data_IF_846300475035
#
_entry.id   IF_846300475035
#
_cell.length_a   1.000
_cell.length_b   1.000
_cell.length_c   1.000
_cell.angle_alpha   90.00
_cell.angle_beta   90.00
_cell.angle_gamma   90.00
#
_symmetry.space_group_name_H-M   'P 1'
#
loop_
_entity.id
_entity.type
_entity.pdbx_description
1 polymer ?
#
# COMPACT_ATOMS: atom_id res chain seq x y z
N UNK A 1 -10.09 -16.23 19.88
CA UNK A 1 -10.14 -15.26 20.54
C UNK A 1 -10.43 -14.15 19.69
N UNK A 2 -10.98 -12.67 19.66
CA UNK A 2 -11.29 -12.23 18.71
C UNK A 2 -9.87 -10.92 19.24
N UNK A 3 -8.99 -10.40 18.69
CA UNK A 3 -8.16 -9.91 18.50
C UNK A 3 -8.14 -8.48 17.91
N UNK A 4 -8.10 -7.41 18.60
CA UNK A 4 -7.74 -6.06 18.06
C UNK A 4 -7.17 -5.78 17.09
N UNK A 5 -6.74 -5.00 15.67
CA UNK A 5 -5.48 -4.79 15.07
C UNK A 5 -4.59 -3.53 16.49
N UNK A 6 -3.28 -3.29 15.72
CA UNK A 6 -2.23 -2.77 16.41
C UNK A 6 -1.63 -1.62 15.83
N UNK A 7 -1.74 -1.85 14.60
CA UNK A 7 -2.00 -0.24 13.79
C UNK A 7 -2.63 0.41 13.25
N UNK A 8 -2.56 1.54 13.42
CA UNK A 8 -2.73 2.88 13.48
C UNK A 8 -2.74 3.78 11.88
N UNK A 9 -3.49 4.11 10.97
CA UNK A 9 -2.84 4.24 10.07
C UNK A 9 -3.56 6.03 10.06
N UNK A 10 -2.21 7.35 9.56
CA UNK A 10 -3.10 8.56 9.69
C UNK A 10 -3.79 8.53 7.76
N UNK A 11 -4.81 9.42 7.96
CA UNK A 11 -5.24 9.68 6.52
C UNK A 11 -4.12 10.26 5.87
N UNK A 12 -4.07 9.91 4.59
CA UNK A 12 -3.45 10.61 3.72
C UNK A 12 -4.00 11.63 2.83
N UNK A 13 -3.96 12.77 2.25
CA UNK A 13 -4.42 13.84 1.59
C UNK A 13 -3.58 14.06 0.65
N UNK A 14 -3.37 14.23 -0.53
CA UNK A 14 -3.23 14.98 -1.81
C UNK A 14 -3.00 16.38 -1.92
N UNK A 15 -2.00 17.05 -1.59
CA UNK A 15 -2.07 18.21 -1.78
C UNK A 15 -2.49 18.58 -3.39
N UNK A 16 -3.86 19.46 -3.68
CA UNK A 16 -3.89 20.26 -4.79
C UNK A 16 -3.90 21.54 -4.96
N UNK A 17 -2.45 21.91 -4.70
CA UNK A 17 -2.21 23.38 -5.27
C UNK A 17 -2.16 23.66 -6.51
N UNK A 18 -2.25 25.06 -7.22
CA UNK A 18 -2.88 25.49 -8.58
C UNK A 18 -2.00 24.94 -9.79
N UNK A 19 -0.11 24.76 -9.40
CA UNK A 19 0.16 23.44 -10.51
C UNK A 19 -0.48 22.47 -11.23
N UNK A 20 -1.82 22.16 -10.84
CA UNK A 20 -2.35 20.59 -10.76
C UNK A 20 -4.13 20.58 -11.11
N UNK A 21 -4.27 21.55 -12.43
CA UNK A 21 -5.30 21.28 -12.92
C UNK A 21 -5.55 20.43 -14.17
N UNK A 22 -4.35 19.34 -13.84
CA UNK A 22 -4.15 18.03 -14.62
C UNK A 22 -4.81 16.88 -13.24
N UNK A 23 -4.89 17.18 -12.67
CA UNK A 23 -5.07 15.48 -11.62
C UNK A 23 -6.38 15.23 -11.51
N UNK A 24 -7.24 14.91 -13.05
CA UNK A 24 -8.45 14.26 -12.88
C UNK A 24 -8.06 13.36 -12.39
N UNK A 25 -8.89 11.83 -11.99
CA UNK A 25 -9.37 11.12 -12.43
C UNK A 25 -8.96 10.39 -13.51
N UNK A 26 -8.80 9.16 -14.36
CA UNK A 26 -8.49 8.84 -15.71
C UNK A 26 -9.74 7.73 -15.11
N UNK A 27 -10.90 7.78 -16.44
CA UNK A 27 -11.49 7.11 -16.27
C UNK A 27 -11.65 6.03 -17.31
N UNK A 28 -11.51 4.76 -16.49
CA UNK A 28 -11.17 2.91 -17.99
C UNK A 28 -12.60 2.69 -17.64
N UNK A 29 -12.68 2.53 -19.03
CA UNK A 29 -13.96 1.93 -19.70
C UNK A 29 -13.60 -0.04 -19.35
N UNK A 30 -14.31 -0.40 -19.04
CA UNK A 30 -14.38 -2.05 -18.83
C UNK A 30 -15.57 -2.92 -19.17
N UNK A 31 -15.22 -3.94 -20.48
CA UNK A 31 -16.14 -4.80 -20.92
C UNK A 31 -15.42 -6.37 -20.24
N UNK A 32 -16.94 -6.55 -20.36
CA UNK A 32 -16.67 -8.36 -20.08
C UNK A 32 -16.76 -9.15 -21.26
N UNK A 33 -15.93 -9.92 -21.36
CA UNK A 33 -15.73 -10.94 -22.92
C UNK A 33 -16.26 -12.27 -22.30
N UNK A 34 -16.94 -13.05 -23.05
CA UNK A 34 -17.23 -14.00 -23.17
C UNK A 34 -16.37 -14.94 -23.53
N UNK A 35 -15.58 -15.89 -23.01
CA UNK A 35 -14.66 -16.90 -23.54
C UNK A 35 -14.92 -17.93 -24.90
N UNK A 36 -16.28 -18.15 -24.78
CA UNK A 36 -16.71 -19.07 -25.56
C UNK A 36 -17.49 -18.97 -26.75
N UNK A 37 -18.04 -17.22 -26.61
CA UNK A 37 -18.25 -16.44 -28.24
C UNK A 37 -17.49 -15.97 -28.46
N UNK A 38 -16.75 -15.05 -27.61
CA UNK A 38 -15.80 -14.30 -28.07
C UNK A 38 -16.48 -12.76 -27.96
N UNK A 39 -17.90 -12.67 -27.78
CA UNK A 39 -18.78 -11.43 -27.75
C UNK A 39 -18.58 -10.83 -26.42
N UNK A 40 -19.28 -9.53 -26.37
CA UNK A 40 -19.53 -8.71 -25.58
C UNK A 40 -20.47 -9.75 -23.96
N UNK A 41 -20.39 -9.61 -23.09
CA UNK A 41 -21.25 -10.13 -22.09
C UNK A 41 -22.35 -9.01 -22.02
N UNK A 42 -23.53 -9.05 -21.98
CA UNK A 42 -25.02 -8.33 -21.27
C UNK A 42 -24.68 -7.45 -20.07
N UNK A 43 -24.39 -6.66 -19.06
CA UNK A 43 -24.21 -6.25 -17.84
C UNK A 43 -22.79 -5.96 -17.74
N UNK A 44 -21.65 -6.17 -18.13
CA UNK A 44 -20.24 -6.27 -17.90
C UNK A 44 -19.59 -5.00 -18.51
N UNK A 45 -20.35 -4.03 -18.86
CA UNK A 45 -19.72 -3.04 -19.28
C UNK A 45 -20.01 -1.67 -17.79
N UNK A 46 -18.56 -1.41 -17.13
CA UNK A 46 -18.28 -0.33 -16.33
C UNK A 46 -17.15 0.15 -16.59
N UNK A 47 -17.34 1.81 -15.97
CA UNK A 47 -16.23 2.46 -15.74
C UNK A 47 -15.39 2.81 -14.40
N UNK A 48 -14.38 2.25 -14.38
CA UNK A 48 -13.25 2.88 -13.20
C UNK A 48 -12.83 3.98 -13.13
N UNK A 49 -13.09 4.98 -11.74
CA UNK A 49 -12.17 6.03 -11.91
C UNK A 49 -11.05 5.52 -11.21
N UNK A 50 -9.77 6.23 -11.86
CA UNK A 50 -8.29 5.62 -11.54
C UNK A 50 -7.47 7.14 -11.22
N UNK A 51 -6.98 7.39 -9.90
CA UNK A 51 -5.96 8.10 -9.40
C UNK A 51 -4.81 8.21 -10.32
N UNK A 52 -3.99 8.56 -11.29
CA UNK A 52 -2.72 8.08 -12.10
C UNK A 52 -1.82 9.19 -11.47
N UNK A 53 -2.19 9.56 -10.31
CA UNK A 53 -1.26 11.02 -9.71
C UNK A 53 0.04 10.53 -9.20
N UNK A 54 1.18 10.69 -9.25
CA UNK A 54 2.92 10.09 -8.84
C UNK A 54 3.52 10.73 -7.91
N UNK A 55 2.85 11.78 -7.70
CA UNK A 55 3.36 12.45 -6.84
C UNK A 55 3.36 11.34 -4.98
N UNK A 56 4.89 12.29 -4.18
CA UNK A 56 4.67 11.42 -3.31
C UNK A 56 4.41 11.94 -2.15
N UNK A 57 3.75 10.60 -1.30
CA UNK A 57 3.49 10.87 -0.42
C UNK A 57 3.85 10.64 1.33
N UNK A 58 3.20 11.30 2.61
CA UNK A 58 4.12 10.19 3.58
C UNK A 58 3.05 10.25 4.45
N UNK A 59 3.21 8.51 4.63
CA UNK A 59 2.13 7.81 5.36
C UNK A 59 2.70 7.55 6.91
N UNK A 60 1.81 7.76 7.79
CA UNK A 60 2.12 7.88 9.12
C UNK A 60 1.64 6.43 9.62
N UNK A 61 2.39 5.48 10.39
CA UNK A 61 2.17 4.72 10.72
C UNK A 61 2.18 4.49 12.44
N UNK A 62 1.27 4.15 13.34
CA UNK A 62 1.43 4.17 14.94
C UNK A 62 1.41 2.55 15.02
N UNK A 63 2.07 2.26 15.65
CA UNK A 63 1.70 0.99 16.76
C UNK A 63 1.32 1.07 18.27
N UNK A 64 -0.01 1.10 18.16
CA UNK A 64 -0.71 0.97 19.32
C UNK A 64 -0.56 -0.45 20.22
N UNK A 65 -0.27 -0.56 21.18
CA UNK A 65 -0.28 -1.80 21.85
C UNK A 65 -1.21 -1.83 23.02
N UNK A 66 -1.79 -2.43 23.77
CA UNK A 66 -2.14 -2.77 25.15
C UNK A 66 -1.03 -2.51 26.34
N UNK A 67 -1.13 -1.37 26.96
CA UNK A 67 -0.24 -1.36 28.17
C UNK A 67 0.50 -2.50 28.56
N UNK A 68 0.49 -3.68 28.75
CA UNK A 68 1.03 -4.76 29.27
C UNK A 68 1.53 -6.03 28.09
N UNK A 69 1.05 -5.62 26.77
CA UNK A 69 1.91 -6.39 25.89
C UNK A 69 2.97 -5.55 24.91
N UNK A 70 4.06 -5.91 25.21
CA UNK A 70 5.18 -5.58 24.29
C UNK A 70 5.16 -6.36 23.40
N UNK A 71 5.75 -5.16 22.51
CA UNK A 71 6.02 -5.89 20.66
C UNK A 71 6.88 -6.96 20.47
N UNK A 72 6.73 -8.24 19.92
CA UNK A 72 7.78 -9.23 19.93
C UNK A 72 8.66 -8.97 19.17
N UNK A 73 9.48 -9.69 18.79
CA UNK A 73 10.54 -9.77 17.66
C UNK A 73 10.12 -10.15 16.52
N UNK A 74 9.21 -10.78 16.19
CA UNK A 74 8.06 -11.49 15.11
C UNK A 74 7.48 -10.55 14.49
N UNK A 75 7.05 -9.91 15.73
CA UNK A 75 6.00 -8.64 14.95
C UNK A 75 6.71 -7.86 14.69
N UNK A 76 7.90 -7.39 15.06
CA UNK A 76 8.87 -6.22 14.35
C UNK A 76 9.07 -6.83 12.77
N UNK A 77 9.62 -8.18 12.49
CA UNK A 77 9.88 -8.82 11.58
C UNK A 77 8.85 -8.98 10.32
N UNK A 78 7.28 -9.09 10.95
CA UNK A 78 6.34 -8.91 9.54
C UNK A 78 6.04 -7.74 9.33
N UNK A 79 6.16 -6.80 10.49
CA UNK A 79 5.83 -5.40 9.99
C UNK A 79 7.34 -5.07 8.87
N UNK A 80 8.33 -5.34 9.01
CA UNK A 80 9.23 -4.83 8.32
C UNK A 80 9.14 -5.34 6.83
N UNK A 81 9.08 -6.41 6.87
CA UNK A 81 8.93 -7.37 5.46
C UNK A 81 7.62 -6.57 4.69
N UNK A 82 6.31 -6.30 5.77
CA UNK A 82 5.08 -6.20 4.89
C UNK A 82 5.33 -4.23 4.47
N UNK A 83 6.09 -3.58 5.30
CA UNK A 83 6.87 -2.56 4.93
C UNK A 83 7.60 -2.51 3.63
N UNK A 84 8.67 -3.42 3.62
CA UNK A 84 9.69 -3.47 2.61
C UNK A 84 8.58 -4.18 1.04
N UNK A 85 7.78 -5.07 1.13
CA UNK A 85 7.28 -5.61 -0.09
C UNK A 85 6.46 -4.00 -0.25
N UNK A 86 6.15 -3.26 -0.11
CA UNK A 86 5.45 -1.62 -0.21
C UNK A 86 6.21 -1.16 -0.77
N UNK A 87 7.57 -1.08 -0.38
CA UNK A 87 8.14 0.09 -1.17
C UNK A 87 9.30 -0.41 -2.02
N UNK A 88 9.47 -1.72 -2.20
CA UNK A 88 9.50 -2.38 -3.41
C UNK A 88 9.05 -2.77 -4.73
N UNK A 89 7.74 -2.44 -4.17
CA UNK A 89 6.81 -2.78 -5.00
C UNK A 89 5.97 -4.17 -5.38
N UNK A 90 6.37 -4.68 -4.55
CA UNK A 90 5.98 -6.20 -4.32
C UNK A 90 4.61 -6.41 -3.55
N UNK A 91 3.92 -5.39 -2.67
CA UNK A 91 2.41 -5.29 -2.20
C UNK A 91 2.26 -4.18 -2.93
N UNK A 92 0.42 -4.61 -3.58
CA UNK A 92 -0.23 -4.04 -3.88
C UNK A 92 -1.09 -3.05 -2.80
N UNK A 93 -1.67 -1.84 -2.82
CA UNK A 93 -2.41 -1.66 -1.77
C UNK A 93 -3.92 -1.02 -2.78
N UNK A 94 -4.95 -1.36 -2.17
CA UNK A 94 -6.24 -0.73 -2.78
C UNK A 94 -6.84 -2.37 -3.80
N UNK A 95 -7.23 -1.45 -5.13
CA UNK A 95 -7.72 -2.49 -5.96
C UNK A 95 -7.16 -2.45 -7.27
N UNK A 96 -7.21 -3.21 -8.49
CA UNK A 96 -6.90 -3.33 -9.85
C UNK A 96 -4.92 -3.60 -9.61
N UNK A 97 -4.74 -3.97 -8.77
CA UNK A 97 -3.11 -4.58 -8.54
C UNK A 97 -2.73 -5.70 -9.91
N UNK A 98 -3.73 -6.54 -10.28
CA UNK A 98 -3.72 -7.65 -11.43
C UNK A 98 -3.26 -6.80 -12.50
N UNK A 99 -3.78 -5.42 -13.11
CA UNK A 99 -3.06 -4.54 -13.87
C UNK A 99 -2.34 -3.35 -13.85
N UNK A 100 -1.87 -3.63 -12.57
CA UNK A 100 -0.44 -2.72 -12.14
C UNK A 100 -1.26 -1.49 -11.23
N UNK A 101 -2.45 -1.44 -10.81
CA UNK A 101 -2.17 -0.45 -10.12
C UNK A 101 -1.97 -0.87 -8.35
N UNK A 102 -1.49 0.22 -7.68
CA UNK A 102 -1.77 0.62 -6.15
C UNK A 102 -0.64 -0.10 -5.99
N UNK A 103 0.58 -0.14 -6.24
CA UNK A 103 1.97 -0.15 -6.40
C UNK A 103 2.67 0.94 -6.26
N UNK A 104 3.81 0.46 -4.91
CA UNK A 104 4.22 1.74 -4.50
C UNK A 104 5.94 1.58 -4.65
N UNK A 105 6.89 2.48 -4.45
CA UNK A 105 7.98 2.86 -4.83
C UNK A 105 8.53 3.89 -3.41
N UNK A 106 9.73 3.28 -2.71
CA UNK A 106 9.80 4.70 -1.63
C UNK A 106 11.10 4.01 -0.47
N UNK A 107 10.74 4.69 0.34
CA UNK A 107 11.55 4.28 1.64
C UNK A 107 10.80 4.62 3.07
N UNK A 108 11.21 4.16 3.99
CA UNK A 108 10.29 4.23 5.62
C UNK A 108 11.08 4.32 6.48
N UNK A 109 11.13 5.39 7.59
CA UNK A 109 11.98 5.41 8.79
C UNK A 109 11.29 5.44 10.24
N UNK A 110 11.71 4.52 11.11
CA UNK A 110 11.23 4.38 12.15
C UNK A 110 11.41 5.53 12.96
N UNK A 111 10.79 5.67 14.21
CA UNK A 111 10.74 6.44 15.27
C UNK A 111 11.34 6.13 16.74
N UNK A 112 12.25 4.81 16.17
CA UNK A 112 12.97 3.96 16.87
C UNK A 112 14.06 3.45 16.56
N UNK A 113 15.03 4.36 17.42
CA UNK A 113 16.96 3.32 16.79
C UNK A 113 16.98 2.19 17.19
N UNK A 114 15.93 1.38 18.09
CA UNK A 114 16.58 0.47 18.39
C UNK A 114 16.18 -0.98 17.04
N UNK A 115 15.07 -0.51 16.26
CA UNK A 115 14.49 -0.99 14.89
C UNK A 115 15.53 -0.83 14.57
N UNK A 116 15.94 0.37 13.74
CA UNK A 116 17.07 0.48 13.30
C UNK A 116 18.08 -0.10 12.65
N UNK A 117 18.76 -0.27 14.45
CA UNK A 117 20.10 -1.33 14.25
C UNK A 117 19.68 -2.87 14.19
N UNK A 118 18.09 -2.89 14.43
CA UNK A 118 17.98 -4.74 13.94
C UNK A 118 17.95 -4.71 12.29
N UNK A 119 17.08 -3.99 11.45
CA UNK A 119 17.06 -3.63 10.50
C UNK A 119 18.42 -3.96 9.54
N UNK A 120 19.61 -3.35 9.76
CA UNK A 120 20.92 -2.90 9.62
C UNK A 120 21.54 -4.56 9.48
N UNK A 121 21.03 -5.11 10.64
CA UNK A 121 21.55 -6.28 11.05
C UNK A 121 21.61 -7.60 9.87
N UNK A 122 19.52 -7.34 10.03
CA UNK A 122 19.77 -8.49 9.12
C UNK A 122 19.76 -8.20 7.74
N UNK A 123 19.76 -7.22 7.09
CA UNK A 123 20.13 -6.52 5.65
C UNK A 123 21.50 -7.34 5.31
N UNK A 124 22.51 -6.93 6.59
CA UNK A 124 23.67 -7.66 5.99
C UNK A 124 24.44 -8.92 5.97
N UNK A 125 23.34 -9.29 6.96
CA UNK A 125 23.32 -11.23 7.55
C UNK A 125 22.65 -11.84 5.99
N UNK A 126 21.85 -10.84 5.02
CA UNK A 126 21.09 -11.88 4.12
C UNK A 126 22.08 -11.81 2.87
N UNK A 127 23.48 -10.90 3.05
CA UNK A 127 24.46 -10.63 1.55
C UNK A 127 25.27 -11.49 1.78
#
# INVERSE_FOLDING_TARGET
AAQMGCLIFDDVYIDRSERQKTLQPVEYTHNGIDRFTGGVREGVLFVEEVVTDTQPFKLNITVALPAKRQPTPEMWQALHLALTDLVEGDLALGAGGGRGHGYFEGSWITGKEWLESKINKETLDAT
#
